data_IF_126906498851
#
_entry.id   IF_126906498851
#
_cell.length_a   1.000
_cell.length_b   1.000
_cell.length_c   1.000
_cell.angle_alpha   90.00
_cell.angle_beta   90.00
_cell.angle_gamma   90.00
#
_symmetry.space_group_name_H-M   'P 1'
#
loop_
_entity.id
_entity.type
_entity.pdbx_description
1 polymer ?
#
# COMPACT_ATOMS: atom_id res chain seq x y z
N UNK A 1 -34.60 23.04 28.65
CA UNK A 1 -33.23 23.56 29.33
C UNK A 1 -31.96 22.23 29.36
N UNK A 2 -32.46 21.48 29.81
CA UNK A 2 -31.40 20.48 30.61
C UNK A 2 -30.51 19.61 29.19
N UNK A 3 -31.55 19.08 28.46
CA UNK A 3 -30.85 19.15 26.82
C UNK A 3 -29.56 19.59 26.33
N UNK A 4 -29.81 21.11 26.37
CA UNK A 4 -28.36 21.74 25.91
C UNK A 4 -27.02 22.07 26.78
N UNK A 5 -27.70 21.87 27.95
CA UNK A 5 -26.50 21.89 28.66
C UNK A 5 -25.31 20.57 28.91
N UNK A 6 -26.39 19.28 28.91
CA UNK A 6 -25.49 17.77 28.61
C UNK A 6 -25.06 18.06 27.43
N UNK A 7 -25.33 18.76 26.23
CA UNK A 7 -24.58 18.51 25.02
C UNK A 7 -23.56 19.34 24.94
N UNK A 8 -23.68 20.66 25.74
CA UNK A 8 -22.25 21.28 26.17
C UNK A 8 -21.62 21.16 26.71
N UNK A 9 -21.63 19.99 27.94
CA UNK A 9 -20.87 19.05 28.54
C UNK A 9 -20.04 17.87 27.76
N UNK A 10 -21.19 17.53 27.39
CA UNK A 10 -20.77 16.51 26.21
C UNK A 10 -19.22 17.03 25.00
N UNK A 11 -19.67 18.21 24.17
CA UNK A 11 -18.68 18.87 23.31
C UNK A 11 -17.48 19.48 23.93
N UNK A 12 -17.90 20.03 25.34
CA UNK A 12 -16.53 20.59 25.66
C UNK A 12 -15.60 19.23 27.02
N UNK A 13 -16.13 18.38 26.98
CA UNK A 13 -15.02 17.21 27.51
C UNK A 13 -14.47 16.76 26.39
N UNK A 14 -15.10 16.69 25.41
CA UNK A 14 -14.60 16.07 23.94
C UNK A 14 -13.55 16.80 23.27
N UNK A 15 -13.65 18.36 23.23
CA UNK A 15 -12.11 19.17 23.04
C UNK A 15 -11.24 19.16 24.12
N UNK A 16 -12.13 19.33 25.29
CA UNK A 16 -11.18 19.02 26.47
C UNK A 16 -9.97 17.81 26.04
N UNK A 17 -10.71 16.40 26.11
CA UNK A 17 -10.02 15.26 25.77
C UNK A 17 -8.94 15.11 24.37
N UNK A 18 -9.96 15.98 23.69
CA UNK A 18 -8.74 15.92 22.15
C UNK A 18 -7.57 17.30 22.69
N UNK A 19 -7.52 18.42 23.00
CA UNK A 19 -6.29 19.24 23.58
C UNK A 19 -5.77 18.60 24.48
N UNK A 20 -6.26 17.75 25.44
CA UNK A 20 -5.20 17.45 26.74
C UNK A 20 -4.01 15.93 25.51
N UNK A 21 -4.86 15.33 24.71
CA UNK A 21 -4.19 14.86 23.92
C UNK A 21 -3.34 15.32 23.02
N UNK A 22 -2.95 16.42 22.70
CA UNK A 22 -2.47 17.52 21.58
C UNK A 22 -1.64 17.70 22.82
N UNK A 23 -1.70 18.18 23.88
CA UNK A 23 -0.85 18.24 25.36
C UNK A 23 -0.09 17.41 25.75
N UNK A 24 -0.53 16.56 25.96
CA UNK A 24 0.67 15.52 25.60
C UNK A 24 2.18 15.26 24.85
N UNK A 25 1.52 15.30 23.43
CA UNK A 25 2.53 15.28 22.71
C UNK A 25 3.28 16.62 22.36
N UNK A 26 3.13 17.46 22.71
CA UNK A 26 3.82 18.69 22.79
C UNK A 26 4.71 18.90 23.93
N UNK A 27 3.91 18.39 24.91
CA UNK A 27 5.09 18.01 26.30
C UNK A 27 5.77 17.07 26.27
N UNK A 28 5.85 15.82 25.58
CA UNK A 28 6.65 14.90 25.03
C UNK A 28 7.97 15.13 24.54
N UNK A 29 7.22 16.06 23.35
CA UNK A 29 8.38 16.59 22.33
C UNK A 29 8.81 17.27 23.03
N UNK A 30 8.80 18.29 23.99
CA UNK A 30 9.39 19.50 24.36
C UNK A 30 10.23 18.56 25.54
N UNK A 31 10.01 17.95 26.20
CA UNK A 31 10.97 16.33 27.19
C UNK A 31 11.81 15.98 26.13
N UNK A 32 11.84 15.72 24.92
CA UNK A 32 12.78 14.98 24.25
C UNK A 32 13.84 15.87 23.68
N UNK A 33 13.29 17.21 23.68
CA UNK A 33 14.25 18.48 22.56
C UNK A 33 15.34 18.64 24.08
N UNK A 34 14.82 18.58 25.17
CA UNK A 34 15.32 18.82 26.56
C UNK A 34 16.86 18.09 26.72
N UNK A 35 16.30 16.68 25.87
CA UNK A 35 17.31 14.99 25.90
C UNK A 35 18.15 15.33 24.91
N UNK A 36 18.17 16.44 24.01
CA UNK A 36 18.94 16.64 22.64
C UNK A 36 18.55 15.77 21.58
N UNK A 37 17.15 14.88 21.93
CA UNK A 37 16.34 14.22 20.80
C UNK A 37 15.20 15.29 20.19
N UNK A 38 15.89 15.68 18.81
CA UNK A 38 15.14 16.61 18.00
C UNK A 38 14.41 15.71 17.17
N UNK A 39 12.68 15.61 17.51
CA UNK A 39 11.88 14.56 16.49
C UNK A 39 11.94 14.96 14.95
N UNK A 40 12.38 16.34 14.74
CA UNK A 40 13.00 16.38 13.01
C UNK A 40 14.06 15.44 12.81
N UNK A 41 15.12 14.82 13.99
CA UNK A 41 15.84 14.05 13.56
C UNK A 41 15.76 12.61 13.75
N UNK A 42 14.19 12.14 13.32
CA UNK A 42 14.06 11.01 13.12
C UNK A 42 15.15 10.30 11.99
N UNK A 43 16.20 9.08 12.85
CA UNK A 43 16.66 8.76 11.92
C UNK A 43 16.30 7.90 10.75
N UNK A 44 16.95 8.58 9.66
CA UNK A 44 16.50 8.39 8.26
C UNK A 44 16.37 7.03 8.07
N UNK A 45 17.17 6.20 8.83
CA UNK A 45 16.89 4.77 9.47
C UNK A 45 15.65 4.22 9.68
N UNK A 46 14.72 4.54 10.55
CA UNK A 46 13.51 4.15 10.53
C UNK A 46 12.48 4.58 9.44
N UNK A 47 12.43 5.22 8.39
CA UNK A 47 11.82 5.29 7.69
C UNK A 47 12.12 3.65 6.65
N UNK A 48 13.39 3.23 6.16
CA UNK A 48 13.98 2.61 5.66
C UNK A 48 13.74 1.07 6.03
N UNK A 49 13.27 1.03 7.34
CA UNK A 49 13.26 -0.16 7.85
C UNK A 49 11.43 -0.19 8.15
N UNK A 50 10.31 0.70 8.19
CA UNK A 50 9.76 0.31 7.91
C UNK A 50 8.93 0.05 6.41
N UNK A 51 9.17 0.69 5.84
CA UNK A 51 8.80 0.59 3.94
C UNK A 51 9.58 -1.14 3.63
N UNK A 52 10.83 -1.19 4.49
CA UNK A 52 11.04 -2.93 4.20
C UNK A 52 10.33 -3.72 5.10
N UNK A 53 9.70 -3.37 6.03
CA UNK A 53 8.68 -4.45 7.01
C UNK A 53 7.48 -4.14 6.11
N UNK A 54 6.79 -3.49 5.90
CA UNK A 54 5.87 -3.65 4.74
C UNK A 54 5.88 -4.09 3.67
N UNK A 55 7.24 -3.64 2.61
CA UNK A 55 6.92 -4.64 1.57
C UNK A 55 7.01 -6.09 2.06
N UNK A 56 7.56 -6.55 3.03
CA UNK A 56 7.90 -7.96 3.44
C UNK A 56 6.21 -8.23 3.50
N UNK A 57 5.57 -7.53 4.35
CA UNK A 57 4.11 -7.85 4.65
C UNK A 57 3.42 -8.17 3.20
N UNK A 58 3.48 -7.18 2.51
CA UNK A 58 2.62 -7.44 1.63
C UNK A 58 3.31 -8.21 0.58
N UNK A 59 4.31 -9.05 0.60
CA UNK A 59 4.85 -10.33 -0.41
C UNK A 59 4.20 -11.35 0.46
N UNK A 60 4.40 -11.05 1.68
CA UNK A 60 3.61 -12.65 2.26
C UNK A 60 2.14 -12.39 2.16
N UNK A 61 1.69 -11.18 2.13
CA UNK A 61 -0.06 -10.99 1.85
C UNK A 61 -0.44 -12.10 0.69
N UNK A 62 0.62 -11.40 -0.63
CA UNK A 62 -0.16 -12.29 -1.67
C UNK A 62 -0.25 -13.57 -1.92
N UNK A 63 0.28 -14.44 -0.78
CA UNK A 63 -0.10 -16.02 -0.71
C UNK A 63 -1.16 -16.37 0.60
N UNK A 64 -2.10 -15.23 0.75
CA UNK A 64 -2.67 -15.57 1.67
C UNK A 64 -3.96 -16.21 1.52
N UNK A 65 -4.72 -16.95 2.27
CA UNK A 65 -5.82 -17.87 2.72
C UNK A 65 -6.74 -16.85 1.42
N UNK A 66 -7.40 -15.99 1.84
CA UNK A 66 -8.31 -15.22 1.18
C UNK A 66 -7.94 -14.44 -0.13
N UNK A 67 -8.63 -14.41 -1.13
CA UNK A 67 -8.65 -13.60 -2.04
C UNK A 67 -8.71 -12.11 -2.27
N UNK A 68 -9.62 -11.73 -1.28
CA UNK A 68 -9.17 -10.52 -0.72
C UNK A 68 -7.71 -9.91 -0.55
N UNK A 69 -7.77 -10.20 0.66
CA UNK A 69 -6.12 -10.17 1.02
C UNK A 69 -5.31 -10.25 -0.46
N UNK A 70 -5.01 -11.38 -0.68
CA UNK A 70 -4.07 -11.05 -1.83
C UNK A 70 -4.63 -10.11 -2.95
N UNK A 71 -5.61 -9.57 -3.28
CA UNK A 71 -5.88 -8.61 -4.30
C UNK A 71 -5.76 -7.29 -3.63
N UNK A 72 -5.86 -6.81 -2.24
CA UNK A 72 -5.70 -5.84 -1.56
C UNK A 72 -3.93 -5.52 -1.75
N UNK A 73 -2.91 -6.92 -1.43
CA UNK A 73 -1.83 -7.04 -1.49
C UNK A 73 -1.00 -6.17 -2.50
N UNK A 74 -1.41 -6.89 -3.84
CA UNK A 74 -1.27 -6.45 -5.31
C UNK A 74 -1.50 -5.37 -5.29
N UNK A 75 -2.66 -4.90 -5.33
CA UNK A 75 -3.63 -2.95 -5.35
C UNK A 75 -2.08 -2.19 -4.59
N UNK A 76 -1.84 -2.62 -3.45
CA UNK A 76 -0.64 -1.76 -2.64
C UNK A 76 0.18 -1.51 -3.06
N UNK A 77 1.05 -2.89 -3.82
CA UNK A 77 2.56 -3.23 -4.19
C UNK A 77 2.33 -2.01 -5.62
N UNK A 78 1.24 -2.05 -6.09
CA UNK A 78 1.05 -1.36 -7.80
C UNK A 78 1.07 0.23 -7.18
N UNK A 79 0.69 0.42 -6.14
CA UNK A 79 0.82 2.08 -5.35
C UNK A 79 1.83 2.32 -5.30
N UNK A 80 2.98 1.55 -4.78
CA UNK A 80 4.13 1.55 -4.38
C UNK A 80 4.64 1.80 -5.63
N UNK A 81 4.65 0.93 -6.72
CA UNK A 81 5.28 1.26 -7.68
C UNK A 81 5.41 2.34 -8.88
N UNK A 82 3.86 2.82 -8.62
CA UNK A 82 3.39 4.11 -8.80
C UNK A 82 3.84 5.12 -8.20
N UNK A 83 4.16 5.18 -7.38
CA UNK A 83 4.94 6.11 -6.13
C UNK A 83 6.43 6.25 -6.27
N UNK A 84 7.08 5.19 -7.44
CA UNK A 84 8.24 5.33 -7.56
C UNK A 84 9.38 4.24 -6.39
N UNK A 85 8.37 4.04 -5.62
CA UNK A 85 8.89 2.72 -4.94
C UNK A 85 8.88 1.13 -5.25
N UNK A 86 9.91 0.68 -6.13
CA UNK A 86 9.87 -0.74 -6.63
C UNK A 86 11.02 -1.30 -6.58
N UNK A 87 11.06 -2.23 -6.07
CA UNK A 87 11.98 -3.61 -5.90
C UNK A 87 11.72 -4.58 -6.62
N UNK A 88 12.92 -5.41 -6.71
CA UNK A 88 13.11 -6.64 -7.65
C UNK A 88 12.38 -7.36 -7.39
N UNK A 89 12.31 -7.44 -5.71
CA UNK A 89 11.27 -8.78 -4.81
C UNK A 89 9.93 -9.24 -5.66
N UNK A 90 9.45 -8.11 -5.54
CA UNK A 90 7.96 -8.10 -5.93
C UNK A 90 7.76 -8.69 -7.41
N UNK A 91 8.78 -8.62 -8.46
CA UNK A 91 8.36 -9.38 -9.49
C UNK A 91 8.08 -10.71 -9.63
N UNK A 92 8.54 -11.70 -8.62
CA UNK A 92 8.05 -13.09 -8.94
C UNK A 92 7.09 -13.33 -8.22
N UNK A 93 6.77 -12.90 -7.04
CA UNK A 93 5.18 -12.96 -6.14
C UNK A 93 4.38 -12.56 -7.09
N UNK A 94 4.01 -11.46 -7.91
CA UNK A 94 3.40 -10.78 -8.96
C UNK A 94 3.39 -11.72 -10.19
N UNK A 95 4.05 -12.63 -10.77
CA UNK A 95 4.07 -13.33 -11.61
C UNK A 95 3.06 -14.38 -11.11
N UNK A 96 3.61 -15.30 -9.76
CA UNK A 96 2.96 -16.22 -9.73
C UNK A 96 1.35 -15.83 -9.61
N UNK A 97 1.01 -14.59 -8.86
CA UNK A 97 -0.12 -13.67 -8.71
C UNK A 97 -0.83 -13.91 -10.15
N UNK A 98 -0.54 -13.97 -11.61
CA UNK A 98 -1.36 -14.28 -12.69
C UNK A 98 -1.53 -15.03 -13.18
N UNK A 99 -1.78 -16.25 -12.25
CA UNK A 99 -2.13 -17.55 -12.07
C UNK A 99 -3.23 -17.90 -11.21
N UNK A 100 -3.61 -16.97 -10.33
CA UNK A 100 -4.32 -17.16 -9.00
C UNK A 100 -5.87 -17.88 -9.38
N UNK A 101 -6.52 -18.29 -8.68
CA UNK A 101 -7.87 -18.70 -9.19
C UNK A 101 -8.90 -17.20 -8.85
N UNK A 102 -8.62 -16.52 -8.66
CA UNK A 102 -9.43 -15.35 -8.29
C UNK A 102 -9.21 -14.06 -9.34
N UNK A 103 -10.18 -13.97 -10.60
CA UNK A 103 -9.82 -12.73 -11.21
C UNK A 103 -9.53 -11.42 -10.87
N UNK A 104 -10.01 -11.07 -9.81
CA UNK A 104 -9.51 -10.15 -9.20
C UNK A 104 -7.74 -9.62 -9.00
N UNK A 105 -7.40 -10.74 -8.70
CA UNK A 105 -6.35 -10.78 -8.16
C UNK A 105 -5.27 -10.90 -8.96
N UNK A 106 -5.49 -11.50 -10.00
CA UNK A 106 -5.45 -11.98 -11.66
C UNK A 106 -4.69 -10.28 -12.10
N UNK A 107 -5.67 -10.01 -12.00
CA UNK A 107 -5.68 -8.46 -12.75
C UNK A 107 -4.98 -7.44 -12.23
N UNK A 108 -4.84 -7.31 -10.74
CA UNK A 108 -4.61 -6.25 -10.12
C UNK A 108 -3.02 -6.77 -9.82
N UNK A 109 -2.56 -8.24 -10.35
CA UNK A 109 -1.02 -8.61 -10.04
C UNK A 109 -0.67 -7.94 -11.51
N UNK A 110 -1.05 -7.60 -13.11
CA UNK A 110 -1.21 -7.55 -14.12
C UNK A 110 -0.77 -5.93 -14.18
N UNK A 111 -1.65 -4.98 -12.91
CA UNK A 111 -1.28 -3.74 -12.91
C UNK A 111 -0.40 -3.81 -12.34
N UNK A 112 0.33 -3.87 -11.47
CA UNK A 112 1.35 -3.96 -10.49
C UNK A 112 2.72 -4.16 -11.15
N UNK A 113 2.12 -4.86 -12.28
CA UNK A 113 3.53 -5.51 -13.03
C UNK A 113 3.66 -4.80 -13.93
N UNK A 114 2.77 -3.99 -14.72
CA UNK A 114 2.75 -3.27 -15.61
C UNK A 114 3.35 -1.22 -15.12
N UNK A 115 3.16 -1.10 -13.52
CA UNK A 115 3.74 -0.41 -12.98
C UNK A 115 5.40 -0.60 -12.38
N UNK A 116 5.64 -1.84 -11.94
CA UNK A 116 6.75 -1.89 -11.75
C UNK A 116 7.90 -2.02 -12.88
N UNK A 117 7.32 -1.88 -14.25
CA UNK A 117 8.01 -1.99 -15.31
C UNK A 117 9.20 -2.55 -15.59
N UNK A 118 9.10 -3.77 -15.56
CA UNK A 118 9.97 -4.74 -15.53
C UNK A 118 9.59 -5.75 -16.74
N UNK A 119 10.51 -5.09 -17.60
CA UNK A 119 9.96 -6.42 -19.07
C UNK A 119 10.04 -7.71 -19.20
N UNK A 120 10.30 -8.59 -18.10
CA UNK A 120 10.44 -10.34 -17.95
C UNK A 120 9.24 -9.88 -17.73
N UNK A 121 8.24 -9.45 -17.63
CA UNK A 121 6.63 -9.62 -17.53
C UNK A 121 6.18 -9.75 -18.94
N UNK A 122 6.55 -9.37 -19.80
CA UNK A 122 5.87 -9.29 -21.07
C UNK A 122 5.28 -10.43 -21.38
N UNK A 123 5.97 -11.89 -21.54
CA UNK A 123 5.42 -12.59 -21.89
C UNK A 123 4.38 -13.24 -20.97
N UNK A 124 4.71 -13.31 -19.74
CA UNK A 124 3.16 -13.83 -19.08
C UNK A 124 2.12 -12.54 -18.96
N UNK A 125 2.17 -11.31 -19.35
CA UNK A 125 1.24 -10.74 -19.19
C UNK A 125 0.59 -10.62 -20.86
N UNK A 126 1.22 -10.82 -21.65
CA UNK A 126 0.45 -11.16 -23.21
C UNK A 126 -0.36 -12.91 -22.97
N UNK A 127 0.60 -13.73 -22.40
CA UNK A 127 -0.50 -14.85 -22.30
C UNK A 127 -1.97 -14.64 -21.54
N UNK A 128 -1.56 -13.84 -20.44
CA UNK A 128 -3.12 -13.23 -20.08
C UNK A 128 -4.11 -12.38 -20.76
N UNK A 129 -3.22 -11.65 -21.64
CA UNK A 129 -4.23 -10.10 -22.37
C UNK A 129 -5.03 -11.34 -23.20
N UNK A 130 -4.63 -12.47 -23.78
CA UNK A 130 -5.25 -13.17 -25.18
C UNK A 130 -5.94 -14.68 -24.32
N UNK A 131 -5.88 -15.20 -23.16
CA UNK A 131 -6.10 -16.12 -23.25
C UNK A 131 -6.55 -16.61 -22.05
N UNK A 132 -7.08 -15.48 -20.75
CA UNK A 132 -7.57 -15.41 -19.19
C UNK A 132 -8.81 -15.84 -19.98
N UNK A 133 -9.28 -16.32 -18.72
CA UNK A 133 -11.23 -16.54 -18.88
C UNK A 133 -12.13 -15.31 -18.51
N UNK A 134 -11.48 -14.35 -17.66
CA UNK A 134 -11.82 -13.40 -17.08
C UNK A 134 -11.59 -12.03 -18.49
N UNK A 135 -12.68 -11.61 -19.07
CA UNK A 135 -12.51 -9.93 -19.64
C UNK A 135 -11.68 -8.95 -19.43
N UNK A 136 -12.18 -9.35 -17.40
CA UNK A 136 -11.30 -7.94 -16.65
C UNK A 136 -9.99 -8.36 -16.77
N UNK A 137 -9.79 -9.32 -16.01
CA UNK A 137 -7.84 -9.92 -16.50
C UNK A 137 -7.22 -9.27 -17.42
N UNK A 138 -7.70 -9.66 -18.75
CA UNK A 138 -7.55 -9.81 -19.61
C UNK A 138 -7.11 -8.38 -20.28
N UNK A 139 -8.03 -7.25 -19.70
CA UNK A 139 -8.04 -5.66 -19.93
C UNK A 139 -6.96 -4.86 -19.25
N UNK A 140 -6.97 -5.65 -17.81
CA UNK A 140 -5.36 -5.33 -16.84
C UNK A 140 -4.21 -5.76 -17.66
N UNK A 141 -3.86 -6.98 -18.29
CA UNK A 141 -3.19 -7.50 -18.66
C UNK A 141 -2.68 -6.81 -19.80
N UNK A 142 -3.64 -6.01 -21.21
CA UNK A 142 -3.42 -5.18 -22.31
C UNK A 142 -2.94 -3.63 -21.43
N UNK A 143 -3.62 -3.03 -20.41
CA UNK A 143 -3.41 -1.98 -20.27
C UNK A 143 -1.75 -1.90 -19.57
N UNK A 144 -1.39 -3.42 -18.67
CA UNK A 144 -0.28 -3.05 -18.35
C UNK A 144 0.94 -3.85 -19.55
N UNK A 145 0.55 -4.15 -20.51
CA UNK A 145 1.44 -3.95 -21.85
C UNK A 145 1.44 -3.08 -22.83
N UNK A 146 0.79 -2.11 -22.42
CA UNK A 146 0.71 -0.97 -23.29
C UNK A 146 2.07 0.01 -22.06
N UNK A 147 1.47 -0.15 -20.86
CA UNK A 147 2.70 0.77 -19.89
C UNK A 147 4.30 0.21 -20.09
N UNK A 148 3.95 -1.02 -20.19
CA UNK A 148 5.70 -1.01 -20.92
C UNK A 148 6.45 -1.18 -21.83
N UNK A 149 5.63 -0.85 -23.10
CA UNK A 149 5.41 -0.10 -24.58
C UNK A 149 5.92 1.33 -24.34
N UNK A 150 5.42 2.18 -23.67
CA UNK A 150 5.33 3.29 -23.63
C UNK A 150 7.01 3.61 -22.71
N UNK A 151 7.11 3.06 -21.80
CA UNK A 151 8.57 3.01 -21.09
C UNK A 151 9.52 3.01 -21.73
N UNK A 152 9.55 3.24 -22.77
CA UNK A 152 10.85 2.97 -23.61
C UNK A 152 11.37 4.30 -24.07
#
# INVERSE_FOLDING_TARGET
>A
MFTVIVLALIVGGVVWWYRSQRAVSLNERMYLRQRGYDPGDEPKGNRGVAQESRLMDLLDSLDDVTAYSRERAAEEISLMCESGQKDERMFAPLVTALDDSNASVRGAAAIALGHLGDRRAVEELTRVADSDDSPHARAQARRALDKLQIAN
#
